data_IF_703776941009
#
_entry.id   IF_703776941009
#
_cell.length_a   1.000
_cell.length_b   1.000
_cell.length_c   1.000
_cell.angle_alpha   90.00
_cell.angle_beta   90.00
_cell.angle_gamma   90.00
#
_symmetry.space_group_name_H-M   'P 1'
#
loop_
_entity.id
_entity.type
_entity.pdbx_description
1 polymer ?
#
# COMPACT_ATOMS: atom_id res chain seq x y z
N UNK A 1 -6.67 1.82 -17.30
CA UNK A 1 -5.15 1.16 -16.64
C UNK A 1 -5.17 1.81 -15.56
N UNK A 2 -4.39 1.13 -14.32
CA UNK A 2 -4.23 2.00 -12.66
C UNK A 2 -2.89 0.56 -12.68
N UNK A 3 -2.26 1.35 -11.88
CA UNK A 3 -1.44 0.93 -11.04
C UNK A 3 -1.49 1.38 -9.68
N UNK A 4 -2.01 -0.05 -8.59
CA UNK A 4 -2.41 0.39 -6.91
C UNK A 4 -1.01 -1.30 -6.66
N UNK A 5 -0.75 -0.08 -5.87
CA UNK A 5 0.33 -0.03 -5.21
C UNK A 5 -0.34 -0.07 -3.50
N UNK A 6 0.09 -1.30 -2.93
CA UNK A 6 -0.22 -1.06 -1.26
C UNK A 6 1.25 -1.60 -0.33
N UNK A 7 1.24 -0.61 0.45
CA UNK A 7 2.62 -0.69 1.36
C UNK A 7 2.37 -0.71 3.11
N UNK A 8 2.83 -1.90 3.51
CA UNK A 8 2.80 -1.90 4.56
C UNK A 8 3.48 -3.04 5.87
N UNK A 9 3.26 -3.24 6.76
CA UNK A 9 3.51 -4.49 7.15
C UNK A 9 3.77 -5.57 6.75
N UNK A 10 4.89 -6.50 6.86
CA UNK A 10 4.65 -7.67 6.40
C UNK A 10 3.45 -8.67 6.80
N UNK A 11 2.79 -8.67 7.96
CA UNK A 11 1.99 -9.20 8.81
C UNK A 11 0.65 -8.92 8.13
N UNK A 12 0.69 -7.50 7.06
CA UNK A 12 -0.82 -7.52 6.39
C UNK A 12 -0.82 -8.35 5.12
N UNK A 13 -0.15 -8.50 4.49
CA UNK A 13 0.08 -9.32 3.25
C UNK A 13 -1.24 -10.39 3.01
N UNK A 14 -1.86 -11.33 4.06
CA UNK A 14 -2.94 -12.03 3.96
C UNK A 14 -4.20 -11.06 4.19
N UNK A 15 -3.76 -10.26 4.83
CA UNK A 15 -5.16 -9.47 4.68
C UNK A 15 -5.19 -8.62 3.29
N UNK A 16 -4.30 -7.88 2.67
CA UNK A 16 -3.75 -7.38 1.02
C UNK A 16 -4.65 -8.77 0.37
N UNK A 17 -3.81 -9.72 0.63
CA UNK A 17 -4.17 -11.05 -0.05
C UNK A 17 -6.10 -11.47 -0.41
N UNK A 18 -6.37 -10.80 0.83
CA UNK A 18 -7.97 -11.46 0.76
C UNK A 18 -8.34 -10.48 -0.13
N UNK A 19 -8.33 -9.17 0.24
CA UNK A 19 -9.01 -7.86 -0.51
C UNK A 19 -9.01 -8.22 -1.52
N UNK A 20 -7.66 -8.22 -2.69
CA UNK A 20 -7.63 -8.93 -3.77
C UNK A 20 -8.39 -9.56 -4.50
N UNK A 21 -8.24 -11.06 -3.92
CA UNK A 21 -9.10 -12.17 -3.61
C UNK A 21 -11.07 -11.80 -3.78
N UNK A 22 -11.16 -11.10 -3.28
CA UNK A 22 -12.53 -10.84 -3.18
C UNK A 22 -13.09 -9.61 -3.91
N UNK A 23 -11.79 -8.72 -4.42
CA UNK A 23 -12.52 -8.16 -5.55
C UNK A 23 -11.72 -8.72 -7.19
N UNK A 24 -11.34 -9.86 -7.33
CA UNK A 24 -11.15 -10.75 -8.39
C UNK A 24 -9.76 -10.77 -8.63
N UNK A 25 -8.46 -10.04 -8.67
CA UNK A 25 -7.51 -9.70 -8.55
C UNK A 25 -6.92 -10.53 -8.66
N UNK A 26 -6.63 -11.59 -9.71
CA UNK A 26 -6.36 -12.97 -9.80
C UNK A 26 -4.84 -12.90 -9.65
N UNK A 27 -4.34 -11.58 -10.18
CA UNK A 27 -2.61 -11.47 -10.66
C UNK A 27 -2.04 -10.20 -9.93
N UNK A 28 -1.18 -10.82 -8.77
CA UNK A 28 -0.45 -9.13 -8.00
C UNK A 28 1.10 -9.83 -7.35
N UNK A 29 1.58 -8.67 -7.15
CA UNK A 29 3.49 -9.56 -7.07
C UNK A 29 3.37 -8.80 -5.53
N UNK A 30 4.12 -9.15 -4.83
CA UNK A 30 4.40 -8.65 -3.49
C UNK A 30 5.79 -8.79 -3.33
N UNK A 31 6.81 -7.81 -2.41
CA UNK A 31 8.01 -7.82 -2.20
C UNK A 31 8.22 -7.37 -1.03
N UNK A 32 9.47 -7.52 -0.48
CA UNK A 32 10.18 -6.91 1.03
C UNK A 32 10.45 -5.88 0.18
N UNK A 33 10.70 -4.43 1.22
CA UNK A 33 11.08 -3.53 1.82
C UNK A 33 11.48 -2.85 2.94
N UNK A 34 12.32 -1.79 2.65
CA UNK A 34 13.13 -1.52 3.74
C UNK A 34 12.93 0.32 3.44
N UNK A 35 11.71 0.61 4.41
CA UNK A 35 11.09 2.01 4.62
C UNK A 35 12.07 2.29 5.42
N UNK A 36 12.95 3.41 5.01
CA UNK A 36 14.04 4.34 5.78
C UNK A 36 13.77 5.80 5.47
N UNK A 37 13.59 6.43 7.34
CA UNK A 37 13.21 7.66 7.25
C UNK A 37 14.30 8.09 7.44
N UNK A 38 14.74 9.03 6.72
CA UNK A 38 16.10 9.90 7.29
C UNK A 38 15.65 10.94 7.30
N UNK A 39 14.97 11.49 8.30
CA UNK A 39 14.85 12.74 8.48
C UNK A 39 15.36 13.50 10.01
N UNK A 40 15.79 14.40 9.21
CA UNK A 40 16.82 15.25 10.51
C UNK A 40 15.71 15.26 11.72
N UNK A 41 16.13 15.44 12.81
CA UNK A 41 15.45 15.66 14.22
C UNK A 41 14.78 16.95 14.03
N UNK A 42 14.14 17.18 13.59
CA UNK A 42 12.98 18.58 13.69
C UNK A 42 12.14 18.93 12.28
N UNK A 43 12.49 18.17 11.52
CA UNK A 43 11.58 18.14 10.35
C UNK A 43 10.88 17.82 9.77
N UNK A 44 9.34 18.44 9.33
CA UNK A 44 8.74 18.16 9.07
C UNK A 44 8.48 16.70 8.41
N UNK A 45 7.58 15.41 8.90
CA UNK A 45 7.64 14.27 8.25
C UNK A 45 7.16 14.55 6.72
N UNK A 46 6.99 13.99 6.09
CA UNK A 46 6.69 13.59 4.30
C UNK A 46 4.92 13.11 4.61
N UNK A 47 4.04 14.27 4.30
CA UNK A 47 2.53 13.31 4.30
C UNK A 47 2.24 12.56 4.34
N UNK A 48 3.04 11.69 3.16
CA UNK A 48 2.78 10.02 2.84
C UNK A 48 3.01 9.17 3.77
N UNK A 49 4.56 9.64 4.08
CA UNK A 49 5.78 9.08 4.97
C UNK A 49 6.01 9.33 6.34
N UNK A 50 5.13 8.37 7.23
CA UNK A 50 4.90 9.34 8.72
C UNK A 50 6.52 9.09 9.16
N UNK A 51 6.75 10.02 9.99
CA UNK A 51 8.31 10.01 10.19
C UNK A 51 8.51 9.40 11.86
N UNK A 52 8.57 7.65 11.04
CA UNK A 52 8.73 6.72 12.04
C UNK A 52 10.07 6.08 12.38
N UNK A 53 10.09 6.31 13.70
CA UNK A 53 10.94 5.54 14.56
C UNK A 53 11.16 3.97 14.78
N UNK A 54 10.27 3.16 14.15
CA UNK A 54 9.83 1.87 13.91
C UNK A 54 10.48 1.44 12.93
N UNK A 55 11.60 0.40 12.58
CA UNK A 55 12.22 0.04 12.10
C UNK A 55 11.26 -1.25 11.40
N UNK A 56 10.93 -1.26 10.01
CA UNK A 56 9.48 -2.47 9.81
C UNK A 56 8.05 -1.88 9.38
N UNK A 57 7.68 -0.71 9.83
CA UNK A 57 6.29 -0.45 9.42
C UNK A 57 5.93 -0.70 8.13
N UNK A 58 6.83 -0.13 7.41
CA UNK A 58 6.30 -0.60 6.08
C UNK A 58 7.42 -1.18 5.69
N UNK A 59 7.33 -2.53 5.67
CA UNK A 59 8.37 -3.69 4.83
C UNK A 59 7.83 -4.82 3.98
N UNK A 60 6.24 -4.49 3.88
CA UNK A 60 6.30 -5.06 2.35
C UNK A 60 5.25 -4.25 0.82
N UNK A 61 5.59 -4.52 -0.10
CA UNK A 61 4.73 -3.76 -1.22
C UNK A 61 4.18 -4.55 -2.42
N UNK A 62 2.44 -4.51 -2.24
CA UNK A 62 2.20 -5.28 -3.00
C UNK A 62 1.98 -4.10 -4.24
N UNK A 63 1.50 -5.04 -5.55
CA UNK A 63 1.01 -4.41 -6.62
C UNK A 63 0.26 -4.90 -7.44
N UNK A 64 -0.80 -4.53 -7.96
CA UNK A 64 -1.11 -5.10 -9.27
C UNK A 64 -1.64 -4.03 -10.50
N UNK A 65 -1.49 -4.10 -11.80
CA UNK A 65 -2.40 -3.52 -12.65
C UNK A 65 -3.84 -3.78 -13.01
N UNK A 66 -4.31 -2.56 -12.74
CA UNK A 66 -5.98 -3.35 -13.11
C UNK A 66 -7.18 -2.35 -13.69
N UNK A 67 -7.68 -2.71 -14.03
CA UNK A 67 -8.92 -2.05 -14.83
C UNK A 67 -9.14 -0.63 -13.50
N UNK A 68 -9.53 0.61 -14.12
CA UNK A 68 -9.91 1.70 -13.58
C UNK A 68 -11.24 1.35 -12.44
N UNK A 69 -12.13 1.20 -12.94
CA UNK A 69 -13.35 0.36 -11.61
C UNK A 69 -12.74 -0.09 -10.79
N UNK A 70 -12.84 -1.18 -10.80
CA UNK A 70 -11.80 -2.21 -9.80
C UNK A 70 -10.90 -1.13 -9.16
N UNK A 71 -10.12 -0.90 -9.83
CA UNK A 71 -9.07 -0.29 -8.78
C UNK A 71 -9.66 1.14 -7.61
N UNK A 72 -10.46 1.48 -8.52
CA UNK A 72 -11.61 2.58 -7.97
C UNK A 72 -12.02 2.11 -7.00
N UNK A 73 -12.68 0.98 -6.88
CA UNK A 73 -13.80 0.46 -5.83
C UNK A 73 -12.60 -0.21 -4.34
N UNK A 74 -11.55 -0.58 -5.09
CA UNK A 74 -10.75 -1.40 -4.28
C UNK A 74 -10.10 -0.15 -3.08
N UNK A 75 -9.88 1.02 -3.84
CA UNK A 75 -9.31 2.62 -2.88
C UNK A 75 -10.66 2.93 -1.97
N UNK A 76 -11.60 2.75 -2.42
CA UNK A 76 -12.65 3.51 -1.51
C UNK A 76 -12.87 2.20 -0.28
N UNK A 77 -12.49 0.93 -0.78
CA UNK A 77 -12.90 0.20 0.70
C UNK A 77 -11.45 0.43 1.55
N UNK A 78 -10.10 0.29 0.96
CA UNK A 78 -9.30 0.84 1.78
C UNK A 78 -9.63 2.15 2.64
N UNK A 79 -10.16 3.27 2.14
CA UNK A 79 -10.18 4.27 2.81
C UNK A 79 -11.17 4.31 3.38
N UNK A 80 -12.92 3.34 3.71
CA UNK A 80 -13.41 2.78 4.83
C UNK A 80 -12.86 2.09 5.65
N UNK A 81 -11.81 1.18 5.31
CA UNK A 81 -11.38 -0.75 6.61
C UNK A 81 -9.93 0.03 6.29
N UNK A 82 -9.45 0.86 6.79
CA UNK A 82 -7.70 0.50 5.97
C UNK A 82 -7.43 -0.99 6.99
N UNK A 83 -6.07 -1.16 6.43
CA UNK A 83 -5.79 -2.16 6.76
C UNK A 83 -4.57 -2.12 7.49
N UNK A 84 -4.53 -2.76 8.90
CA UNK A 84 -3.39 -2.28 9.95
C UNK A 84 -3.33 -3.32 10.81
N UNK A 85 -2.15 -3.38 11.12
CA UNK A 85 -1.66 -3.89 12.74
C UNK A 85 -1.81 -3.46 13.45
N UNK A 86 -1.01 -2.00 13.34
CA UNK A 86 -0.81 -1.33 14.36
C UNK A 86 -2.00 0.37 13.93
N UNK A 87 -3.04 0.78 14.47
CA UNK A 87 -3.84 1.93 14.03
C UNK A 87 -2.78 2.87 14.00
N UNK A 88 -1.78 3.13 14.45
CA UNK A 88 -0.49 4.31 14.28
C UNK A 88 0.11 3.92 12.73
N UNK A 89 -0.34 2.76 11.86
CA UNK A 89 0.73 2.76 10.69
C UNK A 89 0.09 1.75 10.10
N UNK A 90 -1.36 2.16 9.51
CA UNK A 90 -1.84 1.80 8.71
C UNK A 90 -1.29 1.51 7.39
N UNK A 91 -1.40 0.66 6.71
CA UNK A 91 -1.40 0.42 5.31
C UNK A 91 -1.85 1.36 4.20
N UNK A 92 -0.85 1.84 3.60
CA UNK A 92 -0.45 2.86 2.43
C UNK A 92 -0.83 2.96 1.02
N UNK A 93 -2.17 3.32 0.53
CA UNK A 93 -2.35 2.64 -0.85
C UNK A 93 -2.26 3.86 -1.96
N UNK A 94 -1.69 3.71 -2.91
CA UNK A 94 -1.05 4.56 -4.16
C UNK A 94 -2.14 4.45 -5.72
N UNK A 95 -2.66 4.93 -6.26
CA UNK A 95 -2.95 4.46 -7.73
C UNK A 95 -2.63 5.77 -8.29
N UNK A 96 -1.44 4.98 -9.36
CA UNK A 96 -1.32 5.77 -10.22
C UNK A 96 -1.71 5.33 -11.66
N UNK A 97 -2.29 6.13 -12.53
CA UNK A 97 -2.04 5.84 -14.51
C UNK A 97 -1.19 5.28 -14.79
N UNK A 98 -1.72 4.18 -15.94
CA UNK A 98 -0.63 3.55 -16.57
C UNK A 98 -0.77 4.18 -17.61
N UNK A 99 0.37 4.18 -18.87
CA UNK A 99 0.38 5.75 -19.71
C UNK A 99 0.36 4.17 -20.95
N UNK A 100 1.33 3.34 -20.86
CA UNK A 100 1.61 2.90 -21.60
C UNK A 100 2.04 0.99 -21.03
N UNK A 101 1.63 0.22 -22.21
CA UNK A 101 2.28 -1.57 -21.30
C UNK A 101 2.67 -1.94 -22.95
N UNK A 102 4.22 -2.75 -22.52
CA UNK A 102 4.58 -3.88 -23.80
C UNK A 102 4.74 -4.98 -23.72
#
# INVERSE_FOLDING_TARGET
>A
MKFLAIMGHEETRPKVRALFKEHQVMMFSSFDIMGCNCEKKGAEPQAWFPAVEMPGAYSTLCFAILDDDRAEVIMRELERNPIAVDKEFPARAFLMNVEKTA
#
